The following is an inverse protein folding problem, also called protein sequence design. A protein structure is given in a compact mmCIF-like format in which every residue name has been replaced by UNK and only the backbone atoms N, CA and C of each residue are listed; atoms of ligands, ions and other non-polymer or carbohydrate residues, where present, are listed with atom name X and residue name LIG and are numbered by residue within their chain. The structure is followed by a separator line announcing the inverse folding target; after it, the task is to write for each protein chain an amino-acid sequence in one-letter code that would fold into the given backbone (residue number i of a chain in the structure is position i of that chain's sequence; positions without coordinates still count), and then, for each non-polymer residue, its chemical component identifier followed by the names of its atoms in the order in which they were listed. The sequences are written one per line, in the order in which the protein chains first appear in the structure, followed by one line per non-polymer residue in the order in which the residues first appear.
data_IF_658767710976
#
_entry.id   IF_658767710976
#
_cell.length_a   1.000
_cell.length_b   1.000
_cell.length_c   1.000
_cell.angle_alpha   90.00
_cell.angle_beta   90.00
_cell.angle_gamma   90.00
#
_symmetry.space_group_name_H-M   'P 1'
#
loop_
_entity.id
_entity.type
_entity.pdbx_description
1 polymer ?
#
# COMPACT_ATOMS: atom_id res chain seq x y z
N UNK A 1 -68.27 54.65 -21.02
CA UNK A 1 -67.59 53.69 -21.56
C UNK A 1 -66.34 53.09 -21.01
N UNK A 2 -65.72 53.91 -19.93
CA UNK A 2 -64.95 53.49 -19.83
C UNK A 2 -65.01 52.20 -18.15
N UNK A 3 -66.06 52.06 -17.96
CA UNK A 3 -65.93 51.03 -17.19
C UNK A 3 -65.99 50.04 -17.63
N UNK A 4 -66.33 49.29 -18.66
CA UNK A 4 -65.84 48.27 -19.25
C UNK A 4 -63.97 48.36 -20.17
N UNK A 5 -63.73 48.99 -20.19
CA UNK A 5 -62.01 49.18 -19.64
C UNK A 5 -61.46 48.84 -18.72
N UNK A 6 -61.67 49.39 -17.77
CA UNK A 6 -61.14 49.33 -16.44
C UNK A 6 -61.53 47.61 -16.05
N UNK A 7 -62.87 46.86 -16.36
CA UNK A 7 -62.90 45.61 -16.18
C UNK A 7 -61.86 45.08 -17.07
N UNK A 8 -61.93 45.13 -18.20
CA UNK A 8 -61.03 44.39 -19.12
C UNK A 8 -59.35 44.57 -18.18
N UNK A 9 -58.66 45.38 -18.03
CA UNK A 9 -57.67 45.63 -17.84
C UNK A 9 -57.14 44.72 -16.41
N UNK A 10 -58.36 44.59 -15.31
CA UNK A 10 -58.16 43.83 -13.49
C UNK A 10 -58.37 42.61 -14.24
N UNK A 11 -59.11 41.80 -15.11
CA UNK A 11 -59.02 40.65 -15.60
C UNK A 11 -57.79 39.96 -16.05
N UNK A 12 -57.14 41.25 -17.03
CA UNK A 12 -56.11 40.80 -17.70
C UNK A 12 -54.80 40.37 -16.66
N UNK A 13 -55.17 41.83 -15.63
CA UNK A 13 -53.98 41.79 -14.51
C UNK A 13 -53.88 40.15 -13.57
N UNK A 14 -55.58 39.73 -13.35
CA UNK A 14 -55.29 38.57 -12.58
C UNK A 14 -55.00 37.82 -13.41
N UNK A 15 -55.42 37.77 -14.61
CA UNK A 15 -54.55 36.55 -15.52
C UNK A 15 -53.20 36.07 -15.42
N UNK A 16 -52.63 37.25 -15.72
CA UNK A 16 -51.40 37.29 -15.80
C UNK A 16 -50.60 36.69 -14.33
N UNK A 17 -51.24 37.38 -12.82
CA UNK A 17 -50.72 37.30 -11.70
C UNK A 17 -50.80 35.47 -11.24
N UNK A 18 -51.62 35.04 -11.82
CA UNK A 18 -52.47 33.95 -11.43
C UNK A 18 -51.47 32.95 -12.65
N UNK A 19 -50.54 33.42 -13.90
CA UNK A 19 -49.72 32.42 -14.43
C UNK A 19 -48.52 32.83 -13.54
N UNK A 20 -48.42 33.74 -13.36
CA UNK A 20 -46.82 33.70 -12.68
C UNK A 20 -46.69 33.19 -11.28
N UNK A 21 -47.96 32.97 -10.65
CA UNK A 21 -47.84 31.93 -9.58
C UNK A 21 -47.78 30.64 -9.55
N UNK A 22 -48.45 30.77 -11.12
CA UNK A 22 -48.18 28.98 -11.13
C UNK A 22 -47.12 28.54 -11.90
N UNK A 23 -46.52 29.19 -12.66
CA UNK A 23 -45.34 29.24 -13.22
C UNK A 23 -44.18 29.22 -12.22
N UNK A 24 -44.46 30.19 -11.00
CA UNK A 24 -43.29 29.97 -10.04
C UNK A 24 -44.08 29.22 -8.50
N UNK A 25 -44.39 27.92 -9.17
CA UNK A 25 -44.40 26.48 -8.86
C UNK A 25 -43.53 25.84 -8.32
N UNK A 26 -42.85 26.37 -7.41
CA UNK A 26 -41.03 26.09 -7.20
C UNK A 26 -41.53 24.84 -5.98
N UNK A 27 -42.84 24.03 -6.19
CA UNK A 27 -42.73 23.03 -4.76
C UNK A 27 -42.21 22.12 -5.79
N UNK A 28 -41.80 21.42 -7.00
CA UNK A 28 -40.98 20.26 -8.03
C UNK A 28 -39.76 20.78 -7.54
N UNK A 29 -39.31 21.63 -7.31
CA UNK A 29 -37.99 21.92 -6.91
C UNK A 29 -37.41 21.71 -5.46
N UNK A 30 -38.53 21.98 -4.59
CA UNK A 30 -38.36 22.47 -3.15
C UNK A 30 -38.62 20.95 -2.85
N UNK A 31 -39.56 19.89 -3.39
CA UNK A 31 -39.59 18.63 -2.71
C UNK A 31 -38.18 17.55 -3.55
N UNK A 32 -37.37 17.95 -4.62
CA UNK A 32 -36.58 17.62 -5.07
C UNK A 32 -35.14 17.57 -4.02
N UNK A 33 -35.29 19.30 -3.47
CA UNK A 33 -33.77 19.60 -2.90
C UNK A 33 -34.30 18.72 -1.56
N UNK A 34 -35.79 18.91 -0.82
CA UNK A 34 -36.31 17.78 0.13
C UNK A 34 -35.45 16.39 0.01
N UNK A 35 -35.33 15.86 -0.53
CA UNK A 35 -35.10 14.71 -0.99
C UNK A 35 -33.75 14.44 -1.05
N UNK A 36 -33.28 14.88 -1.92
CA UNK A 36 -31.41 15.22 -1.67
C UNK A 36 -31.18 15.63 0.00
N UNK A 37 -31.74 16.61 0.81
CA UNK A 37 -31.79 16.70 2.19
C UNK A 37 -31.51 15.49 3.10
N UNK A 38 -33.20 14.24 2.10
CA UNK A 38 -32.91 13.28 3.40
C UNK A 38 -32.00 12.58 2.98
N UNK A 39 -32.07 11.92 1.74
CA UNK A 39 -30.57 11.01 1.67
C UNK A 39 -29.26 11.38 1.99
N UNK A 40 -29.26 12.97 1.88
CA UNK A 40 -28.00 13.35 2.68
C UNK A 40 -27.66 13.24 4.19
N UNK A 41 -28.64 13.28 4.99
CA UNK A 41 -28.98 13.23 6.42
C UNK A 41 -28.54 11.18 6.76
N UNK A 42 -28.87 10.37 5.66
CA UNK A 42 -28.66 8.64 5.74
C UNK A 42 -27.61 8.55 5.63
N UNK A 43 -26.99 9.24 4.13
CA UNK A 43 -25.91 8.35 3.66
C UNK A 43 -24.46 9.10 5.07
N UNK A 44 -24.87 10.89 5.66
CA UNK A 44 -23.95 11.16 6.97
C UNK A 44 -24.33 10.48 8.47
N UNK A 45 -25.26 9.45 8.32
CA UNK A 45 -25.59 8.49 9.50
C UNK A 45 -24.96 6.96 9.02
N UNK A 46 -25.04 7.07 8.02
CA UNK A 46 -24.26 5.58 7.99
C UNK A 46 -22.88 5.94 7.74
N UNK A 47 -22.31 7.19 7.54
CA UNK A 47 -20.60 7.00 7.34
C UNK A 47 -20.49 7.21 8.72
N UNK A 48 -21.17 8.03 9.72
CA UNK A 48 -21.04 7.96 11.27
C UNK A 48 -20.48 6.71 11.92
N UNK A 49 -21.62 5.66 11.57
CA UNK A 49 -21.90 4.40 11.76
C UNK A 49 -20.61 3.70 11.22
N UNK A 50 -20.31 3.75 10.01
CA UNK A 50 -18.87 3.11 9.58
C UNK A 50 -17.49 3.47 9.76
N UNK A 51 -17.84 4.67 10.30
CA UNK A 51 -15.86 5.41 11.14
C UNK A 51 -16.23 4.76 12.53
N UNK A 52 -17.06 4.77 13.41
CA UNK A 52 -17.07 3.99 14.14
C UNK A 52 -16.85 2.44 14.54
N UNK A 53 -17.38 1.89 13.64
CA UNK A 53 -17.07 0.23 13.06
C UNK A 53 -15.63 0.77 12.76
N UNK A 54 -15.13 1.40 11.92
CA UNK A 54 -13.22 1.66 11.35
C UNK A 54 -12.79 1.46 12.74
N UNK A 55 -12.90 2.69 13.99
CA UNK A 55 -12.26 2.86 15.01
C UNK A 55 -12.53 1.89 16.13
N UNK A 56 -13.31 1.07 15.84
CA UNK A 56 -13.25 -0.48 16.80
C UNK A 56 -12.39 -1.17 16.36
N UNK A 57 -12.88 -1.72 14.57
CA UNK A 57 -11.87 -3.04 14.62
C UNK A 57 -10.10 -2.00 14.58
N UNK A 58 -9.93 -0.82 13.99
CA UNK A 58 -8.14 -0.47 14.68
C UNK A 58 -8.14 -0.93 15.90
N UNK A 59 -8.89 -0.72 17.04
CA UNK A 59 -8.10 -1.22 18.49
C UNK A 59 -7.93 -2.06 18.39
N UNK A 60 -9.01 -3.43 17.98
CA UNK A 60 -9.07 -4.37 17.93
C UNK A 60 -7.63 -4.93 17.47
N UNK A 61 -7.31 -4.66 16.36
CA UNK A 61 -6.31 -5.12 15.36
C UNK A 61 -4.82 -4.17 16.12
N UNK A 62 -4.86 -3.53 16.54
CA UNK A 62 -3.73 -2.80 17.61
C UNK A 62 -3.51 -3.72 18.75
N UNK A 63 -4.57 -4.18 19.21
CA UNK A 63 -4.53 -5.02 20.30
C UNK A 63 -3.83 -6.53 20.22
N UNK A 64 -4.49 -6.80 18.77
CA UNK A 64 -4.08 -7.98 18.55
C UNK A 64 -2.58 -8.26 18.04
N UNK A 65 -1.64 -7.14 17.20
CA UNK A 65 -0.49 -6.89 17.02
C UNK A 65 0.36 -7.10 18.35
N UNK A 66 -0.05 -6.01 19.40
CA UNK A 66 0.54 -6.03 20.53
C UNK A 66 0.98 -7.72 21.42
N UNK A 67 -0.65 -8.37 21.15
CA UNK A 67 0.11 -9.30 21.94
C UNK A 67 0.84 -10.20 20.62
N UNK A 68 1.06 -10.29 19.78
CA UNK A 68 1.69 -11.21 18.70
C UNK A 68 3.21 -10.74 19.01
N UNK A 69 2.95 -9.55 19.25
CA UNK A 69 4.41 -9.11 19.56
C UNK A 69 5.26 -9.35 20.83
N UNK A 70 4.15 -9.68 21.83
CA UNK A 70 4.84 -9.83 23.07
C UNK A 70 4.98 -11.54 23.12
N UNK A 71 4.25 -12.09 22.55
CA UNK A 71 4.21 -13.53 21.79
C UNK A 71 5.71 -14.40 21.19
N UNK A 72 6.02 -13.13 20.33
CA UNK A 72 7.30 -13.35 19.46
C UNK A 72 8.68 -13.11 20.65
N UNK A 73 8.59 -11.99 21.21
CA UNK A 73 9.23 -11.73 22.23
C UNK A 73 9.25 -12.86 23.09
N UNK A 74 8.48 -13.70 23.64
CA UNK A 74 8.95 -14.40 24.71
C UNK A 74 9.49 -15.66 23.98
N UNK A 75 8.95 -16.13 22.63
CA UNK A 75 9.35 -16.63 22.22
C UNK A 75 10.97 -16.95 21.78
N UNK A 76 11.47 -15.73 21.65
CA UNK A 76 12.92 -14.85 21.17
C UNK A 76 13.71 -14.86 22.72
N UNK A 77 12.78 -14.68 23.81
CA UNK A 77 13.27 -14.59 25.29
C UNK A 77 13.54 -15.63 25.70
N UNK A 78 12.54 -16.86 25.77
CA UNK A 78 12.99 -17.65 26.11
C UNK A 78 14.13 -18.71 26.06
N UNK A 79 14.68 -18.09 25.09
CA UNK A 79 16.13 -18.45 24.51
C UNK A 79 17.47 -18.09 25.54
N UNK A 80 17.50 -16.63 26.38
CA UNK A 80 18.22 -16.07 26.91
C UNK A 80 18.00 -16.12 28.20
N UNK A 81 17.45 -16.69 29.17
CA UNK A 81 17.34 -17.39 30.60
C UNK A 81 17.94 -18.28 31.18
N UNK A 82 18.60 -19.43 30.40
CA UNK A 82 19.55 -20.32 30.89
C UNK A 82 20.67 -20.37 29.85
N UNK A 83 21.91 -19.72 30.53
CA UNK A 83 23.49 -19.97 29.62
C UNK A 83 23.75 -18.85 29.44
N UNK A 84 24.63 -19.10 30.69
CA UNK A 84 26.33 -18.41 30.25
C UNK A 84 26.82 -19.15 29.48
N UNK A 85 26.78 -18.63 28.16
CA UNK A 85 27.33 -19.04 26.84
C UNK A 85 28.28 -17.68 26.03
N UNK A 86 29.07 -17.21 26.49
CA UNK A 86 30.18 -16.43 25.47
C UNK A 86 30.35 -17.30 24.33
N UNK A 87 30.88 -16.71 23.35
CA UNK A 87 30.89 -17.56 22.15
C UNK A 87 30.04 -18.43 21.58
N UNK A 88 29.09 -17.89 20.36
CA UNK A 88 28.86 -18.95 19.48
C UNK A 88 28.26 -18.34 18.48
N UNK A 89 28.63 -16.66 17.98
CA UNK A 89 27.97 -16.04 17.06
C UNK A 89 28.95 -17.01 15.77
N UNK A 90 28.51 -17.77 15.55
CA UNK A 90 29.01 -18.56 13.64
C UNK A 90 29.16 -17.21 13.16
N UNK A 91 30.67 -16.86 12.94
CA UNK A 91 31.57 -15.75 12.43
C UNK A 91 30.01 -16.02 10.75
N UNK A 92 29.32 -15.45 10.54
CA UNK A 92 28.25 -15.23 9.22
C UNK A 92 29.42 -14.54 8.28
N UNK A 93 29.90 -14.93 7.48
CA UNK A 93 30.52 -13.77 6.42
C UNK A 93 29.63 -12.76 6.01
N UNK A 94 30.62 -11.44 6.03
CA UNK A 94 30.17 -10.44 5.74
C UNK A 94 29.41 -10.14 4.30
N UNK A 95 28.56 -9.65 4.07
CA UNK A 95 28.31 -9.84 2.93
C UNK A 95 29.67 -9.17 1.84
N UNK A 96 30.22 -8.11 2.17
CA UNK A 96 31.34 -7.82 1.40
C UNK A 96 32.54 -8.90 1.15
N UNK A 97 32.48 -9.50 2.03
CA UNK A 97 33.48 -11.28 2.37
C UNK A 97 32.92 -12.05 1.27
N UNK A 98 31.68 -12.55 1.24
CA UNK A 98 31.22 -13.32 0.20
C UNK A 98 31.29 -13.37 -1.12
N UNK A 99 30.79 -11.51 -1.18
CA UNK A 99 30.44 -11.13 -2.80
C UNK A 99 32.47 -11.09 -3.34
N UNK A 100 33.66 -10.78 -2.46
CA UNK A 100 34.71 -10.51 -2.99
C UNK A 100 35.01 -11.66 -3.04
N UNK A 101 34.60 -12.89 -2.59
CA UNK A 101 34.93 -14.20 -2.80
C UNK A 101 34.73 -14.49 -3.89
N UNK A 102 33.29 -14.37 -4.26
CA UNK A 102 32.74 -14.56 -5.43
C UNK A 102 33.54 -13.78 -6.70
N UNK A 103 34.08 -12.05 -6.72
CA UNK A 103 34.27 -11.66 -7.05
C UNK A 103 35.42 -12.15 -8.18
N UNK A 104 36.42 -13.13 -7.38
CA UNK A 104 38.02 -13.52 -7.26
C UNK A 104 37.81 -14.35 -8.83
N UNK A 105 36.90 -15.14 -9.01
CA UNK A 105 37.00 -15.78 -10.24
C UNK A 105 36.50 -14.47 -11.49
N UNK A 106 35.62 -13.75 -11.46
CA UNK A 106 35.41 -12.08 -12.35
C UNK A 106 36.39 -11.07 -12.79
N UNK A 107 37.74 -11.37 -12.76
CA UNK A 107 38.65 -10.51 -13.02
C UNK A 107 38.16 -9.47 -14.16
N UNK A 108 38.57 -8.14 -13.54
CA UNK A 108 37.68 -6.72 -14.24
C UNK A 108 36.16 -6.63 -13.95
N UNK A 109 35.64 -6.98 -12.94
CA UNK A 109 34.41 -6.32 -12.50
C UNK A 109 34.61 -6.24 -10.88
N UNK A 110 34.04 -4.98 -10.73
CA UNK A 110 33.98 -4.59 -9.20
C UNK A 110 32.54 -4.53 -8.48
N UNK A 111 32.62 -3.99 -7.40
CA UNK A 111 31.47 -4.60 -6.71
C UNK A 111 30.78 -3.00 -7.40
N UNK A 112 30.88 -2.35 -7.54
CA UNK A 112 30.42 -0.53 -7.92
C UNK A 112 29.64 -1.48 -9.49
N UNK A 113 29.96 -2.05 -9.96
CA UNK A 113 29.53 -2.42 -11.53
C UNK A 113 28.70 -3.68 -11.41
N UNK A 114 28.56 -4.29 -9.85
CA UNK A 114 27.58 -5.73 -9.76
C UNK A 114 26.28 -4.67 -8.87
N UNK A 115 26.41 -3.37 -8.15
CA UNK A 115 25.25 -2.96 -8.20
C UNK A 115 24.70 -2.10 -9.39
N UNK A 116 25.76 -1.85 -10.03
CA UNK A 116 25.20 -0.99 -11.47
C UNK A 116 23.79 -1.41 -12.13
N UNK A 117 23.20 0.03 -12.61
CA UNK A 117 21.43 0.20 -13.37
C UNK A 117 22.14 -0.87 -14.45
N UNK A 118 23.21 -0.50 -15.23
CA UNK A 118 23.64 -1.44 -16.89
C UNK A 118 23.56 -2.42 -16.93
N UNK A 119 22.80 -2.93 -17.88
CA UNK A 119 22.42 -3.85 -18.45
C UNK A 119 23.54 -4.58 -19.39
N UNK A 120 24.85 -4.44 -18.93
CA UNK A 120 25.66 -5.06 -20.32
C UNK A 120 26.11 -6.31 -19.71
N UNK A 121 25.72 -7.34 -20.88
CA UNK A 121 26.20 -8.73 -20.90
C UNK A 121 27.40 -9.68 -19.78
N UNK A 122 28.20 -8.86 -20.05
CA UNK A 122 28.99 -9.19 -19.08
C UNK A 122 29.28 -8.99 -17.90
N UNK A 123 27.91 -8.47 -17.22
CA UNK A 123 27.59 -7.84 -15.96
C UNK A 123 26.95 -9.19 -14.95
N UNK A 124 26.04 -9.51 -15.78
CA UNK A 124 24.86 -10.39 -15.53
C UNK A 124 25.11 -12.17 -15.04
N UNK A 125 26.08 -12.48 -15.43
CA UNK A 125 26.88 -13.63 -14.85
C UNK A 125 27.20 -12.80 -13.16
N UNK A 126 28.46 -12.18 -13.26
CA UNK A 126 29.05 -12.27 -11.65
C UNK A 126 28.06 -11.59 -11.33
N UNK A 127 26.57 -10.73 -11.01
CA UNK A 127 25.75 -10.28 -10.37
C UNK A 127 25.12 -11.48 -9.77
N UNK A 128 24.71 -12.53 -10.88
CA UNK A 128 24.10 -13.75 -10.38
C UNK A 128 24.32 -14.54 -9.79
N UNK A 129 25.91 -14.36 -10.06
CA UNK A 129 26.60 -15.25 -9.01
C UNK A 129 26.83 -14.67 -7.54
N UNK A 130 26.97 -13.49 -7.44
CA UNK A 130 26.90 -12.84 -6.08
C UNK A 130 25.61 -12.83 -5.87
N UNK A 131 24.33 -12.48 -6.27
CA UNK A 131 23.04 -12.77 -5.49
C UNK A 131 22.83 -14.57 -4.63
N UNK A 132 22.97 -15.11 -5.57
CA UNK A 132 23.03 -16.67 -4.93
C UNK A 132 24.19 -16.67 -3.79
N UNK A 133 25.10 -16.27 -3.99
CA UNK A 133 26.03 -16.98 -3.13
C UNK A 133 25.74 -15.77 -1.87
N UNK A 134 25.13 -14.71 -1.29
CA UNK A 134 24.56 -14.03 -1.09
C UNK A 134 23.27 -15.11 -0.62
N UNK A 135 22.56 -15.09 -1.02
CA UNK A 135 21.00 -16.18 -0.94
C UNK A 135 21.83 -17.48 -0.05
N UNK A 136 22.72 -18.09 -0.49
CA UNK A 136 23.28 -19.08 0.24
C UNK A 136 24.06 -19.45 1.30
N UNK A 137 24.81 -18.23 1.67
CA UNK A 137 25.73 -17.73 2.51
C UNK A 137 24.84 -17.28 4.09
N UNK A 138 23.07 -16.50 3.52
CA UNK A 138 23.04 -15.42 4.34
C UNK A 138 21.35 -15.98 4.85
N UNK A 139 20.87 -16.91 5.27
CA UNK A 139 19.89 -17.19 5.20
C UNK A 139 18.83 -16.37 6.02
N UNK A 140 19.27 -15.46 6.88
CA UNK A 140 19.00 -14.55 7.73
C UNK A 140 18.36 -13.35 6.96
N UNK A 141 18.94 -13.25 5.58
CA UNK A 141 18.49 -12.58 4.29
C UNK A 141 17.01 -12.60 3.67
N UNK A 142 16.32 -12.07 4.01
CA UNK A 142 15.05 -12.08 3.06
C UNK A 142 15.15 -11.67 1.15
N UNK A 143 14.34 -12.34 0.05
CA UNK A 143 14.65 -11.99 -1.15
C UNK A 143 14.44 -10.90 -1.40
N UNK A 144 13.30 -9.82 -0.47
CA UNK A 144 13.56 -8.05 -1.01
C UNK A 144 14.70 -7.70 -0.13
N UNK A 145 14.97 -7.93 0.74
CA UNK A 145 16.34 -7.36 1.34
C UNK A 145 17.57 -7.93 0.27
N UNK A 146 17.63 -8.47 0.03
CA UNK A 146 19.35 -9.01 -0.88
C UNK A 146 18.61 -7.89 -2.30
N UNK A 147 17.72 -7.83 -2.82
CA UNK A 147 17.18 -7.30 -3.82
C UNK A 147 17.53 -5.66 -3.64
N UNK A 148 17.53 -5.26 -2.49
CA UNK A 148 17.57 -3.66 -1.84
C UNK A 148 19.17 -3.64 -2.08
N UNK A 149 19.69 -5.04 -1.48
CA UNK A 149 21.18 -4.72 -1.60
C UNK A 149 21.71 -4.36 -2.77
N UNK A 150 21.31 -5.40 -4.03
CA UNK A 150 22.08 -5.37 -5.02
C UNK A 150 21.47 -4.33 -5.94
N UNK A 151 20.55 -3.79 -5.65
CA UNK A 151 19.49 -2.57 -6.68
C UNK A 151 18.71 -3.57 -7.37
N UNK A 152 18.60 -4.04 -7.36
CA UNK A 152 17.11 -5.31 -8.07
C UNK A 152 16.15 -5.46 -7.68
N UNK A 153 14.43 -5.66 -8.28
CA UNK A 153 13.51 -6.33 -7.57
C UNK A 153 13.88 -7.58 -7.33
N UNK A 154 12.94 -8.40 -6.32
CA UNK A 154 12.93 -9.42 -5.61
C UNK A 154 12.64 -10.35 -6.57
N UNK A 155 12.15 -10.19 -7.73
CA UNK A 155 11.71 -11.54 -8.67
C UNK A 155 13.02 -11.84 -9.07
N UNK A 156 13.87 -10.84 -9.60
CA UNK A 156 15.18 -11.54 -10.20
C UNK A 156 16.01 -12.11 -9.26
N UNK A 157 15.94 -11.89 -7.97
CA UNK A 157 16.32 -12.90 -7.20
C UNK A 157 16.14 -14.29 -7.01
N UNK A 158 14.65 -14.42 -6.85
CA UNK A 158 14.24 -15.25 -6.99
C UNK A 158 14.30 -16.29 -8.43
N UNK A 159 14.37 -15.36 -9.67
CA UNK A 159 14.46 -16.47 -11.14
C UNK A 159 16.50 -16.28 -10.59
N UNK A 160 17.20 -15.95 -10.52
CA UNK A 160 18.34 -16.32 -10.31
C UNK A 160 18.67 -17.82 -9.16
N UNK A 161 18.19 -17.42 -7.84
CA UNK A 161 17.93 -19.18 -6.59
C UNK A 161 16.99 -20.20 -7.56
N UNK A 162 16.00 -20.23 -8.16
CA UNK A 162 15.49 -21.27 -9.19
C UNK A 162 16.04 -21.85 -10.50
N UNK A 163 16.99 -21.12 -10.81
CA UNK A 163 17.82 -21.34 -12.20
C UNK A 163 18.57 -22.66 -11.56
N UNK A 164 19.24 -22.55 -10.52
CA UNK A 164 20.20 -23.50 -9.70
C UNK A 164 19.45 -24.64 -9.33
N UNK A 165 18.20 -24.87 -8.96
CA UNK A 165 17.82 -25.67 -8.42
C UNK A 165 17.45 -27.03 -9.06
N UNK A 166 17.62 -26.40 -10.46
CA UNK A 166 17.46 -26.68 -11.52
C UNK A 166 18.44 -27.97 -12.19
N UNK A 167 19.64 -27.79 -11.28
CA UNK A 167 20.73 -28.62 -11.92
C UNK A 167 21.75 -29.38 -11.04
N UNK A 168 20.99 -29.83 -10.20
CA UNK A 168 21.54 -31.13 -9.16
C UNK A 168 21.09 -32.32 -9.55
N UNK A 169 22.26 -32.66 -10.91
CA UNK A 169 22.32 -34.09 -11.10
C UNK A 169 23.72 -33.72 -11.54
#
# INVERSE_FOLDING_TARGET
MENSQSARQQRHYRAVRERLVRAGDGGGRSAAMAELRFELSELTADNATKARRIATLEADLADAEARLLAQAKALLGGRQSDGVDSDRTEERPSIDTIVADVLADFPGVSWEDVISVRRERRLVKPRHACMRAVYESRPDLSLPRIGRIFRRDHTTVLAVVKATTGHSD
#
